data_IF_794565091631
#
_entry.id   IF_794565091631
#
_cell.length_a   1.000
_cell.length_b   1.000
_cell.length_c   1.000
_cell.angle_alpha   90.00
_cell.angle_beta   90.00
_cell.angle_gamma   90.00
#
_symmetry.space_group_name_H-M   'P 1'
#
loop_
_entity.id
_entity.type
_entity.pdbx_description
1 polymer ?
#
# COMPACT_ATOMS: atom_id res chain seq x y z
N UNK A 1 12.26 16.83 -27.04
CA UNK A 1 11.98 16.02 -26.30
C UNK A 1 11.02 16.33 -25.05
N UNK A 2 9.86 14.56 -25.62
CA UNK A 2 8.56 15.60 -25.54
C UNK A 2 8.58 14.81 -23.70
N UNK A 3 8.27 16.08 -22.98
CA UNK A 3 8.10 16.00 -21.76
C UNK A 3 6.13 15.61 -21.50
N UNK A 4 6.06 14.27 -20.82
CA UNK A 4 4.45 14.20 -20.97
C UNK A 4 3.73 15.18 -20.34
N UNK A 5 2.55 15.25 -20.38
CA UNK A 5 2.06 16.63 -20.09
C UNK A 5 1.32 15.98 -18.73
N UNK A 6 1.07 17.04 -17.66
CA UNK A 6 1.12 16.61 -16.06
C UNK A 6 -0.25 15.23 -15.85
N UNK A 7 -1.03 15.72 -16.71
CA UNK A 7 -2.79 15.42 -16.74
C UNK A 7 -2.90 13.74 -17.27
N UNK A 8 -1.42 13.64 -18.23
CA UNK A 8 -1.30 12.18 -18.65
C UNK A 8 -0.56 11.35 -17.81
N UNK A 9 0.40 11.75 -17.17
CA UNK A 9 1.24 11.63 -15.95
C UNK A 9 0.27 11.11 -14.69
N UNK A 10 -0.88 12.26 -14.39
CA UNK A 10 -1.52 11.79 -13.30
C UNK A 10 -2.64 10.49 -13.62
N UNK A 11 -2.76 10.43 -14.75
CA UNK A 11 -3.82 9.17 -15.41
C UNK A 11 -3.13 7.83 -15.32
N UNK A 12 -1.99 8.15 -15.61
CA UNK A 12 -1.10 6.69 -15.55
C UNK A 12 -0.45 6.38 -13.96
N UNK A 13 -0.21 7.53 -13.19
CA UNK A 13 -0.04 7.21 -11.68
C UNK A 13 -0.81 6.56 -10.69
N UNK A 14 -2.32 7.35 -11.17
CA UNK A 14 -3.28 6.98 -10.49
C UNK A 14 -4.26 5.01 -11.25
N UNK A 15 -3.91 5.29 -12.52
CA UNK A 15 -3.78 3.70 -12.67
C UNK A 15 -3.03 2.45 -11.97
N UNK A 16 -1.84 3.39 -11.78
CA UNK A 16 -0.82 2.43 -11.15
C UNK A 16 -1.09 2.10 -10.01
N UNK A 17 -1.54 2.88 -8.91
CA UNK A 17 -1.83 3.32 -7.69
C UNK A 17 -3.33 2.35 -7.43
N UNK A 18 -4.19 2.47 -7.89
CA UNK A 18 -5.32 1.91 -7.97
C UNK A 18 -5.27 0.06 -8.23
N UNK A 19 -4.33 -0.21 -9.55
CA UNK A 19 -3.88 -1.79 -9.38
C UNK A 19 -2.88 -1.87 -7.72
N UNK A 20 -2.16 -1.28 -7.86
CA UNK A 20 -0.87 -1.70 -6.31
C UNK A 20 -1.78 -1.70 -5.58
N UNK A 21 -3.05 -1.16 -4.82
CA UNK A 21 -3.69 -0.92 -3.47
C UNK A 21 -4.47 -1.94 -3.99
N UNK A 22 -5.49 -2.69 -4.45
CA UNK A 22 -5.98 -3.35 -5.17
C UNK A 22 -5.56 -4.89 -4.93
N UNK A 23 -4.52 -5.08 -5.53
CA UNK A 23 -2.91 -6.15 -5.19
C UNK A 23 -2.72 -6.24 -3.66
N UNK A 24 -2.08 -5.31 -2.71
CA UNK A 24 -2.07 -5.23 -1.52
C UNK A 24 -3.60 -5.60 -1.19
N UNK A 25 -4.42 -4.99 -1.08
CA UNK A 25 -5.47 -4.85 -0.16
C UNK A 25 -6.43 -6.69 -0.15
N UNK A 26 -6.30 -6.64 -1.83
CA UNK A 26 -7.17 -8.15 -2.04
C UNK A 26 -6.70 -9.36 -1.30
N UNK A 27 -5.61 -9.48 -0.85
CA UNK A 27 -4.60 -10.88 0.00
C UNK A 27 -5.25 -10.57 1.19
N UNK A 28 -5.54 -10.08 1.44
CA UNK A 28 -5.97 -9.47 3.00
C UNK A 28 -6.76 -10.55 3.99
N UNK A 29 -8.26 -10.27 3.45
CA UNK A 29 -9.08 -10.98 3.98
C UNK A 29 -9.27 -12.40 3.99
N UNK A 30 -8.56 -13.09 2.97
CA UNK A 30 -8.22 -14.26 2.92
C UNK A 30 -6.69 -14.86 3.41
N UNK A 31 -5.95 -14.39 4.06
CA UNK A 31 -4.67 -15.12 4.53
C UNK A 31 -4.43 -16.10 5.33
N UNK A 32 -5.64 -15.51 6.37
CA UNK A 32 -5.91 -16.97 7.38
C UNK A 32 -6.64 -18.06 6.54
N UNK A 33 -7.11 -17.86 5.55
CA UNK A 33 -7.95 -18.82 4.75
C UNK A 33 -6.98 -19.57 3.69
N UNK A 34 -5.71 -18.80 3.35
CA UNK A 34 -4.31 -19.00 2.77
C UNK A 34 -3.63 -19.87 3.80
N UNK A 35 -3.43 -19.50 5.05
CA UNK A 35 -2.81 -20.33 5.69
C UNK A 35 -3.31 -21.67 6.12
N UNK A 36 -4.90 -22.12 6.13
CA UNK A 36 -5.42 -23.05 6.61
C UNK A 36 -5.15 -24.01 5.22
N UNK A 37 -5.82 -23.68 4.58
CA UNK A 37 -6.78 -24.83 3.33
C UNK A 37 -5.08 -24.86 2.31
N UNK A 38 -4.16 -24.02 1.90
CA UNK A 38 -3.20 -23.95 1.32
C UNK A 38 -2.18 -24.45 1.88
N UNK A 39 -1.91 -23.96 3.28
CA UNK A 39 -0.03 -24.23 4.25
C UNK A 39 -0.20 -25.19 5.00
N UNK A 40 -2.05 -25.65 5.15
CA UNK A 40 -2.03 -27.03 5.89
C UNK A 40 -1.88 -26.36 7.85
N UNK A 41 -1.58 -24.89 8.13
CA UNK A 41 -1.82 -24.30 9.65
C UNK A 41 -3.17 -25.05 10.05
N UNK A 42 -2.95 -25.36 11.48
CA UNK A 42 -3.96 -25.80 11.91
C UNK A 42 -4.61 -24.32 12.81
N UNK A 43 -5.96 -24.81 13.27
CA UNK A 43 -6.92 -23.65 13.86
C UNK A 43 -6.59 -23.07 14.74
N UNK A 44 -5.59 -23.53 15.86
CA UNK A 44 -5.05 -23.01 16.90
C UNK A 44 -4.10 -22.04 16.59
N UNK A 45 -3.61 -22.44 15.41
CA UNK A 45 -1.93 -21.32 15.21
C UNK A 45 -2.37 -20.24 14.30
N UNK A 46 -3.37 -20.34 13.17
CA UNK A 46 -3.81 -19.80 12.30
C UNK A 46 -3.62 -18.05 12.48
N UNK A 47 -3.89 -17.66 13.45
CA UNK A 47 -3.89 -16.61 14.10
C UNK A 47 -2.70 -15.84 14.51
N UNK A 48 -1.43 -16.92 15.39
CA UNK A 48 -0.57 -16.64 15.00
C UNK A 48 0.27 -16.33 14.09
N UNK A 49 0.46 -17.51 13.21
CA UNK A 49 0.69 -17.56 11.69
C UNK A 49 0.02 -16.11 11.44
N UNK A 50 -0.78 -15.55 11.08
CA UNK A 50 -1.85 -14.66 10.20
C UNK A 50 -0.77 -13.27 10.88
N UNK A 51 -1.19 -13.44 12.20
CA UNK A 51 0.07 -11.83 12.67
C UNK A 51 1.30 -11.82 12.18
N UNK A 52 2.01 -12.74 12.45
CA UNK A 52 3.38 -12.97 12.17
C UNK A 52 3.64 -12.75 10.48
N UNK A 53 3.22 -13.22 10.02
CA UNK A 53 3.05 -13.22 8.10
C UNK A 53 2.24 -11.72 7.72
N UNK A 54 1.81 -11.23 8.45
CA UNK A 54 1.24 -9.90 8.01
C UNK A 54 2.07 -8.40 9.17
N UNK A 55 2.95 -9.08 9.64
CA UNK A 55 3.44 -7.85 10.35
C UNK A 55 5.06 -7.56 9.50
N UNK A 56 5.56 -9.13 9.37
CA UNK A 56 6.85 -9.56 9.15
C UNK A 56 7.16 -8.22 7.64
N UNK A 57 5.90 -8.32 7.05
CA UNK A 57 6.32 -6.74 5.99
C UNK A 57 6.71 -5.29 6.22
N UNK A 58 5.52 -5.59 7.02
CA UNK A 58 5.40 -3.96 7.80
C UNK A 58 6.94 -3.36 8.23
N UNK A 59 7.34 -4.53 9.23
CA UNK A 59 8.54 -4.33 10.11
C UNK A 59 10.18 -3.95 8.94
N UNK A 60 9.83 -4.95 7.95
CA UNK A 60 10.84 -4.40 6.63
C UNK A 60 10.89 -3.46 6.40
N UNK A 61 9.60 -2.96 5.82
CA UNK A 61 9.13 -1.40 5.34
C UNK A 61 9.56 -0.37 6.30
N UNK A 62 9.56 -0.36 7.21
CA UNK A 62 9.85 0.60 8.13
C UNK A 62 11.41 0.93 8.19
N UNK A 63 12.15 -0.42 8.21
CA UNK A 63 13.54 -0.18 8.51
C UNK A 63 14.17 0.36 7.18
N UNK A 64 13.61 -0.34 5.97
CA UNK A 64 13.71 -0.07 4.26
C UNK A 64 13.49 1.45 3.93
N UNK A 65 12.34 2.21 4.74
CA UNK A 65 11.86 3.24 3.95
C UNK A 65 12.67 4.51 3.83
N UNK A 66 13.64 4.58 4.93
CA UNK A 66 14.26 5.79 4.74
C UNK A 66 15.91 5.70 3.81
N UNK A 67 15.71 4.49 4.00
CA UNK A 67 17.26 4.09 2.88
C UNK A 67 16.22 3.62 1.19
N UNK A 68 15.67 3.30 0.94
CA UNK A 68 14.82 3.49 -0.27
C UNK A 68 14.34 5.16 -0.66
N UNK A 69 14.02 5.94 0.34
CA UNK A 69 13.72 7.36 0.16
C UNK A 69 15.44 8.08 -0.26
N UNK A 70 16.55 7.69 0.31
CA UNK A 70 17.71 8.45 0.09
C UNK A 70 17.93 7.89 -1.04
N UNK A 71 17.64 6.64 -1.27
CA UNK A 71 18.44 6.08 -3.02
C UNK A 71 17.42 6.72 -4.05
N UNK A 72 16.27 6.95 -4.27
CA UNK A 72 15.05 7.76 -4.62
C UNK A 72 15.95 8.80 -5.13
N UNK A 73 16.42 10.06 -4.15
CA UNK A 73 16.91 11.33 -4.19
C UNK A 73 18.20 11.27 -5.33
N UNK A 74 18.81 10.09 -4.96
CA UNK A 74 20.23 9.89 -5.88
C UNK A 74 20.32 9.41 -7.31
N UNK A 75 19.59 7.96 -7.42
CA UNK A 75 19.34 7.68 -8.44
C UNK A 75 17.99 7.73 -9.12
N UNK A 76 17.29 8.81 -8.83
CA UNK A 76 15.63 9.03 -9.43
C UNK A 76 14.70 8.46 -9.44
N UNK A 77 13.50 9.37 -8.86
CA UNK A 77 12.17 8.48 -8.57
C UNK A 77 11.82 7.41 -9.33
N UNK A 78 11.79 7.23 -10.65
CA UNK A 78 10.93 6.58 -11.58
C UNK A 78 11.80 5.12 -11.31
N UNK A 79 13.62 5.29 -11.45
CA UNK A 79 14.02 3.52 -11.38
C UNK A 79 13.29 2.91 -9.61
N UNK A 80 13.22 4.34 -8.61
CA UNK A 80 12.96 2.89 -7.73
C UNK A 80 11.88 2.79 -7.47
N UNK A 81 10.72 3.46 -8.52
CA UNK A 81 9.34 2.62 -8.46
C UNK A 81 9.37 1.39 -9.60
N UNK A 82 10.31 1.39 -10.15
CA UNK A 82 10.58 0.51 -11.20
C UNK A 82 10.72 -0.79 -10.18
N UNK A 83 11.58 -0.37 -9.46
CA UNK A 83 12.32 -1.43 -8.84
C UNK A 83 11.13 -1.88 -8.15
N UNK A 84 10.77 -0.87 -7.20
CA UNK A 84 9.34 -1.43 -6.19
C UNK A 84 8.89 -2.17 -6.87
N UNK A 85 7.84 -1.94 -8.22
CA UNK A 85 6.83 -2.45 -9.32
C UNK A 85 7.36 -4.54 -9.00
N UNK A 86 8.84 -4.40 -9.70
CA UNK A 86 9.13 -5.40 -10.32
C UNK A 86 9.86 -6.45 -8.67
N UNK A 87 10.45 -6.01 -7.85
CA UNK A 87 10.56 -6.78 -6.68
C UNK A 87 9.13 -7.33 -6.02
N UNK A 88 8.20 -6.43 -5.96
CA UNK A 88 6.94 -6.92 -5.36
C UNK A 88 6.10 -7.94 -6.71
N UNK A 89 6.41 -7.96 -7.91
CA UNK A 89 6.02 -8.61 -8.98
C UNK A 89 5.97 -9.81 -8.18
N UNK A 90 7.53 -9.91 -8.10
CA UNK A 90 8.69 -11.23 -7.92
C UNK A 90 7.97 -11.76 -6.03
N UNK A 91 7.54 -10.82 -5.45
CA UNK A 91 7.35 -11.30 -3.81
C UNK A 91 5.69 -11.83 -4.30
N UNK A 92 4.93 -11.34 -4.68
CA UNK A 92 3.56 -11.81 -5.07
C UNK A 92 3.63 -12.94 -6.03
N UNK A 93 4.40 -12.71 -6.87
CA UNK A 93 4.95 -14.68 -7.63
C UNK A 93 5.04 -15.96 -6.94
N UNK A 94 6.31 -15.38 -6.21
CA UNK A 94 6.49 -16.57 -5.06
C UNK A 94 5.56 -16.70 -4.31
N UNK A 95 5.04 -15.79 -3.44
CA UNK A 95 3.82 -16.02 -2.46
C UNK A 95 2.92 -16.86 -3.37
N UNK A 96 2.67 -17.23 -4.65
CA UNK A 96 1.51 -18.16 -5.08
C UNK A 96 1.91 -19.68 -5.29
N UNK A 97 3.27 -19.93 -4.74
CA UNK A 97 4.06 -20.84 -4.71
C UNK A 97 4.49 -21.65 -3.77
N UNK A 98 4.70 -20.74 -2.53
CA UNK A 98 5.03 -21.48 -0.96
C UNK A 98 4.06 -22.19 -0.78
N UNK A 99 4.41 -23.44 0.39
CA UNK A 99 3.91 -24.51 0.79
C UNK A 99 4.07 -24.80 1.72
N UNK A 100 4.48 -23.47 2.74
CA UNK A 100 4.51 -23.55 3.81
C UNK A 100 4.74 -21.93 4.56
N UNK A 101 4.19 -22.13 5.98
CA UNK A 101 3.89 -20.89 6.27
C UNK A 101 5.35 -20.08 6.75
N UNK A 102 6.39 -20.66 6.99
CA UNK A 102 7.53 -20.01 6.70
C UNK A 102 8.14 -20.06 5.78
N UNK A 103 8.33 -20.28 4.67
CA UNK A 103 8.18 -19.71 3.44
C UNK A 103 7.42 -18.63 3.14
N UNK A 104 6.11 -18.52 3.33
CA UNK A 104 5.02 -17.23 3.27
C UNK A 104 6.03 -16.13 4.08
N UNK A 105 6.00 -16.30 5.09
CA UNK A 105 6.80 -15.38 6.31
C UNK A 105 8.24 -14.42 5.53
N UNK A 106 8.95 -15.57 4.69
CA UNK A 106 10.20 -15.20 4.31
C UNK A 106 9.62 -14.01 2.76
N UNK A 107 8.81 -14.56 2.21
CA UNK A 107 8.08 -13.84 0.87
C UNK A 107 7.86 -12.39 1.47
N UNK A 108 7.06 -12.51 2.30
CA UNK A 108 6.55 -11.10 3.31
C UNK A 108 7.48 -10.48 3.78
N UNK A 109 8.94 -10.87 4.45
CA UNK A 109 9.72 -9.99 4.68
C UNK A 109 10.49 -9.61 3.31
N UNK A 110 10.95 -10.12 2.25
CA UNK A 110 11.11 -9.90 0.98
C UNK A 110 10.24 -8.68 0.00
N UNK A 111 8.94 -8.82 0.54
CA UNK A 111 8.02 -7.90 -0.30
C UNK A 111 8.14 -6.45 1.06
N UNK A 112 8.36 -6.34 2.46
CA UNK A 112 8.51 -5.61 2.50
C UNK A 112 10.02 -4.71 2.39
N UNK A 113 10.85 -5.43 1.92
CA UNK A 113 12.52 -4.79 1.49
C UNK A 113 11.85 -4.64 -0.07
N UNK A 114 10.84 -4.73 -0.70
CA UNK A 114 10.18 -4.52 -2.13
C UNK A 114 9.51 -3.22 -1.93
N UNK A 115 9.24 -2.39 -0.86
CA UNK A 115 7.77 -1.94 -0.25
C UNK A 115 8.82 -0.51 -1.44
N UNK A 116 8.16 0.29 -0.66
CA UNK A 116 8.12 1.81 -1.47
C UNK A 116 7.61 2.43 -2.78
N UNK A 117 6.67 1.65 -3.40
CA UNK A 117 6.28 2.39 -4.58
C UNK A 117 4.64 3.50 -4.37
N UNK A 118 4.28 3.23 -3.47
CA UNK A 118 3.56 4.88 -2.94
C UNK A 118 4.09 5.99 -3.11
N UNK A 119 5.18 6.05 -2.17
CA UNK A 119 6.25 7.16 -1.82
C UNK A 119 6.42 7.80 -3.34
N UNK A 120 6.89 6.79 -4.43
CA UNK A 120 7.51 7.45 -5.50
C UNK A 120 6.16 7.37 -6.22
N UNK A 121 5.23 7.20 -6.30
CA UNK A 121 4.37 7.49 -7.25
C UNK A 121 4.33 9.24 -7.02
N UNK A 122 3.81 9.59 -5.80
CA UNK A 122 3.40 11.14 -5.29
C UNK A 122 4.66 11.77 -5.46
N UNK A 123 6.34 10.95 -5.17
CA UNK A 123 7.27 12.01 -5.80
C UNK A 123 7.30 12.87 -6.95
N UNK A 124 6.94 11.20 -7.96
CA UNK A 124 7.18 11.82 -9.73
C UNK A 124 6.04 13.26 -9.99
N UNK A 125 4.81 12.71 -9.14
CA UNK A 125 3.88 14.16 -9.27
C UNK A 125 4.44 15.12 -9.04
N UNK A 126 5.14 15.24 -7.93
CA UNK A 126 5.52 16.32 -7.65
C UNK A 126 6.61 17.28 -8.91
N UNK A 127 7.40 16.32 -9.21
CA UNK A 127 7.73 16.55 -10.29
C UNK A 127 7.21 17.34 -11.64
N UNK A 128 5.79 16.83 -11.93
CA UNK A 128 5.36 17.20 -13.01
C UNK A 128 4.19 18.08 -13.11
N UNK A 129 3.15 18.31 -11.66
CA UNK A 129 2.22 19.07 -11.54
C UNK A 129 2.78 20.27 -11.67
N UNK A 130 1.95 21.40 -11.84
CA UNK A 130 1.80 22.82 -11.98
C UNK A 130 2.28 23.53 -10.17
N UNK A 131 3.14 23.87 -9.30
CA UNK A 131 2.60 24.55 -8.29
C UNK A 131 0.71 24.52 -7.53
N UNK A 132 0.30 25.17 -8.45
CA UNK A 132 -1.75 25.66 -8.28
C UNK A 132 -2.34 24.57 -8.39
N UNK A 133 -1.72 23.39 -8.80
CA UNK A 133 -2.38 22.20 -9.22
C UNK A 133 -1.82 20.68 -8.41
N UNK A 134 -0.88 20.89 -7.54
CA UNK A 134 -0.10 20.03 -7.28
C UNK A 134 -1.24 19.43 -5.78
N UNK A 135 -1.88 20.07 -5.24
CA UNK A 135 -2.54 19.46 -4.19
C UNK A 135 -4.30 18.53 -4.76
N UNK A 136 -4.63 19.09 -5.66
CA UNK A 136 -5.42 18.06 -6.52
C UNK A 136 -4.95 17.13 -6.82
N UNK A 137 -3.82 17.45 -7.39
CA UNK A 137 -2.97 16.13 -8.21
C UNK A 137 -3.06 14.95 -6.73
N UNK A 138 -2.36 15.08 -5.79
CA UNK A 138 -2.27 14.23 -4.43
C UNK A 138 -3.67 14.00 -4.26
N UNK A 139 -4.58 14.86 -3.73
CA UNK A 139 -5.86 14.71 -3.46
C UNK A 139 -6.54 13.62 -4.30
N UNK A 140 -6.17 13.58 -5.64
CA UNK A 140 -6.53 12.55 -6.50
C UNK A 140 -6.33 11.25 -6.43
N UNK A 141 -4.86 11.12 -6.22
CA UNK A 141 -3.93 9.85 -6.05
C UNK A 141 -4.26 9.31 -4.72
N UNK A 142 -4.66 9.60 -3.65
CA UNK A 142 -5.20 9.25 -2.45
C UNK A 142 -6.14 8.90 -2.31
N UNK A 143 -7.09 9.42 -3.31
CA UNK A 143 -8.43 9.11 -3.19
C UNK A 143 -8.85 8.03 -4.24
N UNK A 144 -8.02 7.42 -5.42
CA UNK A 144 -7.85 6.15 -5.99
C UNK A 144 -6.98 5.37 -4.91
N UNK A 145 -5.95 5.90 -3.99
CA UNK A 145 -5.17 4.56 -3.14
C UNK A 145 -6.00 4.18 -2.33
N UNK A 146 -7.68 5.19 -1.27
CA UNK A 146 -8.69 4.36 -0.93
C UNK A 146 -9.14 3.62 -1.43
N UNK A 147 -9.57 4.60 -2.66
CA UNK A 147 -10.67 3.47 -3.96
C UNK A 147 -10.26 2.00 -3.89
N UNK A 148 -8.55 1.59 -4.16
CA UNK A 148 -8.54 0.23 -4.42
C UNK A 148 -8.24 -0.22 -3.34
N UNK A 149 -7.85 0.05 -2.06
CA UNK A 149 -8.35 -0.20 -0.65
C UNK A 149 -9.72 -0.95 -0.45
N UNK A 150 -10.78 -0.31 -0.82
CA UNK A 150 -12.13 -1.02 -1.00
C UNK A 150 -12.59 -1.45 -2.05
N UNK A 151 -11.78 -1.55 -3.00
CA UNK A 151 -12.47 -2.28 -4.14
C UNK A 151 -11.45 -3.58 -4.07
N UNK A 152 -10.20 -3.80 -3.46
CA UNK A 152 -9.22 -4.61 -3.29
C UNK A 152 -10.11 -6.05 -2.46
N UNK A 153 -9.88 -5.88 -1.26
CA UNK A 153 -10.73 -6.91 -0.69
C UNK A 153 -11.81 -8.03 -1.62
N UNK A 154 -12.63 -6.95 -2.42
CA UNK A 154 -14.05 -7.73 -2.98
C UNK A 154 -13.44 -8.79 -4.33
N UNK A 155 -12.67 -7.68 -4.82
CA UNK A 155 -12.05 -8.47 -6.11
C UNK A 155 -11.38 -9.56 -5.33
N UNK A 156 -10.12 -9.61 -4.49
CA UNK A 156 -9.38 -10.58 -3.97
C UNK A 156 -10.92 -12.00 -3.93
N UNK A 157 -11.93 -11.66 -2.98
CA UNK A 157 -12.92 -12.37 -2.73
C UNK A 157 -13.29 -13.25 -4.01
N UNK A 158 -14.02 -12.43 -4.94
CA UNK A 158 -14.53 -12.73 -6.05
C UNK A 158 -13.26 -13.70 -6.76
N UNK A 159 -12.17 -12.72 -6.61
CA UNK A 159 -10.89 -13.95 -7.73
C UNK A 159 -10.50 -15.34 -6.77
N UNK A 160 -10.22 -15.50 -5.77
CA UNK A 160 -10.08 -16.50 -4.95
C UNK A 160 -11.21 -17.66 -4.87
N UNK A 161 -12.74 -16.99 -4.79
CA UNK A 161 -13.98 -17.61 -5.10
C UNK A 161 -13.83 -18.61 -6.49
N UNK A 162 -13.16 -17.64 -7.93
CA UNK A 162 -13.66 -18.35 -9.17
C UNK A 162 -12.23 -19.35 -9.52
N UNK A 163 -11.28 -18.21 -9.02
CA UNK A 163 -9.61 -18.84 -9.70
C UNK A 163 -9.05 -19.64 -8.56
N UNK A 164 -9.07 -19.67 -7.54
CA UNK A 164 -8.35 -20.11 -6.36
C UNK A 164 -7.39 -18.87 -5.63
N UNK A 165 -7.00 -19.20 -4.18
CA UNK A 165 -6.23 -18.42 -3.65
C UNK A 165 -4.59 -17.99 -4.42
N UNK A 166 -4.29 -19.25 -4.85
CA UNK A 166 -2.94 -19.33 -5.68
C UNK A 166 -2.70 -18.34 -6.70
N UNK A 167 -4.06 -18.59 -7.80
CA UNK A 167 -3.69 -18.05 -8.69
C UNK A 167 -4.35 -16.26 -8.81
N UNK A 168 -5.05 -16.05 -7.66
CA UNK A 168 -5.10 -14.32 -7.06
C UNK A 168 -3.91 -13.82 -6.82
N UNK A 169 -2.68 -14.24 -5.88
CA UNK A 169 -1.25 -13.98 -6.07
C UNK A 169 -0.69 -13.67 -7.48
N UNK A 170 -1.02 -15.03 -8.16
CA UNK A 170 -0.40 -14.43 -9.76
C UNK A 170 -1.10 -13.60 -10.41
N UNK A 171 -1.97 -13.17 -10.46
CA UNK A 171 -2.92 -12.04 -10.91
C UNK A 171 -2.17 -10.87 -10.44
N UNK A 172 -2.44 -10.63 -8.89
CA UNK A 172 -1.74 -9.64 -8.49
C UNK A 172 -0.08 -9.33 -9.08
N UNK A 173 1.00 -10.57 -9.01
CA UNK A 173 1.98 -9.95 -9.33
C UNK A 173 2.27 -9.33 -10.95
N UNK A 174 0.80 -10.31 -11.51
CA UNK A 174 0.14 -9.89 -13.18
C UNK A 174 0.40 -8.11 -13.25
N UNK A 175 -0.51 -7.77 -12.29
CA UNK A 175 -0.91 -6.62 -12.50
C UNK A 175 0.34 -5.70 -12.03
N UNK A 176 1.43 -5.91 -10.72
CA UNK A 176 2.74 -5.43 -10.11
C UNK A 176 4.01 -5.24 -11.63
N UNK A 177 3.68 -6.28 -12.29
CA UNK A 177 4.94 -6.33 -13.28
C UNK A 177 4.03 -5.84 -14.62
N UNK A 178 3.00 -5.39 -14.52
CA UNK A 178 2.41 -4.35 -15.47
C UNK A 178 2.77 -2.42 -14.94
N UNK A 179 2.54 -2.61 -14.02
CA UNK A 179 3.16 -1.10 -13.53
C UNK A 179 4.47 -0.97 -13.73
N UNK A 180 5.56 -2.00 -13.99
CA UNK A 180 6.71 -2.23 -14.11
C UNK A 180 7.22 -1.58 -15.25
N UNK A 181 6.83 -2.24 -16.69
CA UNK A 181 6.09 -1.84 -17.75
C UNK A 181 5.62 -0.51 -17.97
N UNK A 182 4.75 -0.11 -17.55
CA UNK A 182 4.33 1.30 -17.45
C UNK A 182 5.53 2.39 -17.12
N UNK A 183 6.07 1.99 -16.25
CA UNK A 183 7.20 3.29 -15.74
C UNK A 183 7.90 2.99 -16.68
N UNK A 184 8.91 1.89 -16.86
CA UNK A 184 9.69 1.51 -18.13
C UNK A 184 9.66 2.46 -19.33
N UNK A 185 8.43 2.48 -19.85
CA UNK A 185 7.73 2.62 -21.36
C UNK A 185 7.16 4.28 -21.27
N UNK A 186 6.40 4.61 -20.35
CA UNK A 186 5.37 5.55 -20.42
C UNK A 186 6.00 6.98 -19.63
N UNK A 187 6.78 6.59 -18.64
CA UNK A 187 7.20 7.59 -17.62
C UNK A 187 8.49 7.95 -17.90
N UNK A 188 9.04 9.23 -17.93
CA UNK A 188 10.58 9.89 -18.06
C UNK A 188 10.47 10.68 -17.02
N UNK A 189 11.27 10.37 -16.11
CA UNK A 189 11.72 11.38 -15.08
C UNK A 189 12.43 12.77 -15.73
N UNK A 190 11.44 13.90 -15.80
CA UNK A 190 12.74 14.90 -15.70
C UNK A 190 13.68 15.01 -15.29
N UNK A 191 15.07 15.41 -16.30
CA UNK A 191 16.24 15.97 -15.72
C UNK A 191 15.67 16.88 -13.71
N UNK A 192 16.36 16.74 -13.48
CA UNK A 192 16.53 16.98 -12.39
C UNK A 192 17.04 18.37 -12.44
N UNK A 193 16.43 19.36 -12.33
CA UNK A 193 16.32 21.15 -12.56
C UNK A 193 18.24 20.92 -12.26
N UNK A 194 18.76 21.93 -13.25
CA UNK A 194 19.82 21.77 -13.20
C UNK A 194 20.07 22.16 -11.54
N UNK A 195 21.29 21.51 -10.62
CA UNK A 195 21.43 21.73 -9.23
C UNK A 195 20.96 23.06 -8.96
N UNK A 196 19.88 23.56 -7.99
CA UNK A 196 19.97 24.90 -7.86
C UNK A 196 21.04 24.93 -7.07
N UNK A 197 21.91 25.53 -7.46
CA UNK A 197 23.78 25.90 -7.28
C UNK A 197 22.89 25.34 -5.23
N UNK A 198 24.38 24.82 -5.03
CA UNK A 198 23.54 24.44 -3.33
C UNK A 198 23.55 25.99 -2.94
N UNK A 199 22.31 26.41 -2.68
CA UNK A 199 22.17 27.15 -2.02
C UNK A 199 22.96 27.99 -0.54
N UNK A 200 24.20 28.18 -1.07
CA UNK A 200 25.11 28.38 -0.25
C UNK A 200 24.34 29.31 0.71
N UNK A 201 24.44 28.59 1.86
CA UNK A 201 24.21 28.60 2.83
C UNK A 201 23.37 27.76 3.63
N UNK A 202 24.63 27.12 4.17
CA UNK A 202 24.78 26.67 5.14
C UNK A 202 24.09 27.20 6.29
N UNK A 203 23.16 27.88 6.55
CA UNK A 203 22.21 27.57 7.55
C UNK A 203 22.19 26.54 8.22
N UNK A 204 22.98 26.06 9.42
CA UNK A 204 23.08 24.88 9.82
C UNK A 204 21.47 24.90 10.48
N UNK A 205 20.74 24.95 10.17
CA UNK A 205 19.18 24.40 10.08
C UNK A 205 19.62 23.33 11.49
N UNK A 206 19.66 23.28 12.55
CA UNK A 206 19.54 22.67 13.78
C UNK A 206 18.38 21.45 13.26
N UNK A 207 19.00 20.23 12.96
CA UNK A 207 18.14 19.18 13.00
C UNK A 207 17.17 19.47 14.23
N UNK A 208 15.67 19.48 13.57
CA UNK A 208 14.69 20.23 14.50
C UNK A 208 14.50 18.96 14.66
N UNK A 209 14.54 18.67 16.05
CA UNK A 209 14.50 17.44 16.54
C UNK A 209 12.78 17.20 16.99
N UNK A 210 11.92 16.31 15.55
CA UNK A 210 10.91 16.57 15.31
C UNK A 210 10.01 15.96 16.54
N UNK A 211 10.87 15.21 17.71
CA UNK A 211 10.34 14.34 18.50
C UNK A 211 9.70 15.70 19.92
N UNK A 212 10.75 16.75 19.91
CA UNK A 212 11.14 17.96 20.80
C UNK A 212 9.61 18.98 20.96
N UNK A 213 8.81 18.49 19.81
CA UNK A 213 7.61 19.17 19.72
C UNK A 213 6.56 18.83 20.00
N UNK A 214 5.93 18.85 21.17
CA UNK A 214 4.92 17.88 22.04
C UNK A 214 3.58 17.26 20.75
N UNK A 215 2.84 18.94 20.12
CA UNK A 215 1.81 18.43 19.89
C UNK A 215 2.39 17.26 18.49
N UNK A 216 3.42 17.57 17.85
CA UNK A 216 3.28 17.05 16.95
C UNK A 216 3.64 15.26 16.82
N UNK A 217 4.34 15.32 18.11
CA UNK A 217 4.80 13.75 18.67
C UNK A 217 3.45 12.74 19.27
N UNK A 218 2.62 14.10 19.77
CA UNK A 218 1.07 13.13 20.18
C UNK A 218 0.51 13.35 18.86
N UNK A 219 0.44 13.58 18.34
CA UNK A 219 -0.93 13.58 16.91
C UNK A 219 -0.10 12.28 16.04
N UNK A 220 1.65 12.23 16.20
CA UNK A 220 2.15 11.05 15.35
C UNK A 220 1.97 9.65 16.25
N UNK A 221 1.82 9.35 17.63
CA UNK A 221 1.14 8.43 18.51
C UNK A 221 -0.26 8.26 18.10
N UNK A 222 -1.26 9.28 19.07
CA UNK A 222 -2.38 8.68 18.05
C UNK A 222 -3.07 8.28 16.93
N UNK A 223 -1.44 8.55 15.79
CA UNK A 223 -1.57 8.29 14.82
C UNK A 223 -1.53 6.76 14.84
N UNK A 224 -0.63 6.65 15.02
CA UNK A 224 0.37 4.98 15.34
C UNK A 224 -1.05 4.11 16.05
N UNK A 225 -1.61 4.59 17.03
CA UNK A 225 -2.57 3.90 17.69
C UNK A 225 -3.76 3.46 17.14
N UNK A 226 -4.00 4.42 16.40
CA UNK A 226 -5.08 4.01 15.57
C UNK A 226 -4.93 3.30 14.43
N UNK A 227 -3.91 3.39 13.68
CA UNK A 227 -3.23 2.60 12.83
C UNK A 227 -3.05 0.93 13.60
N UNK A 228 -2.63 1.21 14.64
CA UNK A 228 -2.22 0.14 15.13
C UNK A 228 -3.66 -1.12 15.63
N UNK A 229 -4.26 -0.58 15.87
CA UNK A 229 -6.04 -0.70 16.10
C UNK A 229 -6.82 -1.41 14.88
N UNK A 230 -6.64 -0.48 13.76
CA UNK A 230 -7.09 -0.96 12.31
C UNK A 230 -6.25 -2.31 11.86
N UNK A 231 -4.98 -2.17 12.16
CA UNK A 231 -4.26 -3.35 11.49
C UNK A 231 -4.76 -4.74 11.94
N UNK A 232 -4.52 -4.51 13.57
CA UNK A 232 -4.84 -5.66 14.59
C UNK A 232 -6.09 -6.68 14.21
N UNK A 233 -7.26 -5.71 13.88
CA UNK A 233 -8.99 -6.27 13.61
C UNK A 233 -8.48 -6.70 12.13
N UNK A 234 -7.77 -6.78 11.03
CA UNK A 234 -7.48 -6.99 9.72
C UNK A 234 -7.60 -8.74 9.73
N UNK A 235 -6.36 -9.46 10.12
CA UNK A 235 -6.54 -10.59 10.42
C UNK A 235 -7.45 -11.71 11.33
N UNK A 236 -7.78 -10.90 12.14
CA UNK A 236 -9.19 -11.23 12.89
C UNK A 236 -10.14 -11.52 12.32
N UNK A 237 -10.96 -10.23 11.97
CA UNK A 237 -12.19 -10.52 11.30
C UNK A 237 -12.43 -11.25 10.33
N UNK A 238 -11.97 -12.21 9.74
CA UNK A 238 -11.86 -12.59 8.36
C UNK A 238 -11.99 -14.09 9.32
N UNK A 239 -11.43 -14.29 10.34
CA UNK A 239 -11.66 -15.78 10.97
C UNK A 239 -12.77 -15.75 12.17
N UNK A 240 -12.92 -14.63 12.62
CA UNK A 240 -14.22 -14.21 13.35
C UNK A 240 -15.33 -14.58 12.43
N UNK A 241 -15.37 -13.73 10.86
CA UNK A 241 -16.57 -14.13 10.18
C UNK A 241 -16.81 -15.53 9.77
N UNK A 242 -15.55 -16.14 9.94
CA UNK A 242 -15.32 -17.85 9.54
C UNK A 242 -16.55 -18.71 10.87
N UNK A 243 -16.06 -17.97 11.65
CA UNK A 243 -16.14 -19.04 12.91
C UNK A 243 -17.87 -18.08 12.77
N UNK A 244 -18.41 -17.01 12.75
CA UNK A 244 -19.79 -16.92 13.14
C UNK A 244 -21.05 -17.64 11.95
N UNK A 245 -20.14 -17.92 10.73
CA UNK A 245 -21.26 -18.30 9.45
C UNK A 245 -21.47 -19.74 9.25
N UNK A 246 -20.28 -20.24 10.28
CA UNK A 246 -19.65 -22.01 9.98
C UNK A 246 -19.34 -22.17 8.50
N UNK A 247 -19.35 -23.63 8.32
CA UNK A 247 -19.03 -23.77 7.19
C UNK A 247 -19.65 -23.18 5.77
N UNK A 248 -19.44 -22.11 4.93
CA UNK A 248 -19.91 -21.56 3.89
C UNK A 248 -19.46 -21.78 3.03
N UNK A 249 -19.67 -22.17 1.78
CA UNK A 249 -18.76 -22.25 0.47
C UNK A 249 -17.70 -20.77 0.25
N UNK A 250 -18.51 -19.57 0.50
CA UNK A 250 -18.16 -18.49 0.19
C UNK A 250 -17.74 -17.68 0.90
N UNK A 251 -16.97 -17.94 1.59
CA UNK A 251 -16.60 -17.24 2.97
C UNK A 251 -15.48 -15.92 2.36
N UNK A 252 -14.75 -16.41 1.59
CA UNK A 252 -13.86 -15.21 1.00
C UNK A 252 -14.11 -14.25 0.21
N UNK A 253 -15.71 -14.39 -0.48
CA UNK A 253 -16.25 -13.49 -0.64
C UNK A 253 -16.92 -12.45 0.47
N UNK A 254 -17.66 -13.13 1.09
CA UNK A 254 -18.08 -12.67 2.44
C UNK A 254 -17.25 -11.53 3.15
N UNK A 255 -16.08 -12.29 3.49
CA UNK A 255 -14.97 -11.58 4.29
C UNK A 255 -14.52 -10.43 3.10
N UNK A 256 -14.71 -10.19 1.92
CA UNK A 256 -14.05 -9.12 1.08
C UNK A 256 -15.43 -8.23 0.83
N UNK A 257 -16.49 -8.63 0.85
CA UNK A 257 -17.82 -7.89 1.04
C UNK A 257 -17.88 -7.08 2.06
N UNK A 258 -17.21 -7.65 3.29
CA UNK A 258 -17.41 -6.96 4.60
C UNK A 258 -16.27 -5.74 4.78
N UNK A 259 -14.94 -6.49 4.32
CA UNK A 259 -13.88 -5.21 4.36
C UNK A 259 -14.52 -3.81 3.74
N UNK A 260 -15.02 -4.41 2.45
CA UNK A 260 -15.48 -3.43 1.41
C UNK A 260 -16.37 -2.50 1.79
N UNK A 261 -17.18 -2.92 2.40
CA UNK A 261 -18.42 -2.14 2.91
C UNK A 261 -17.93 -0.73 3.92
N UNK A 262 -16.90 -1.44 4.83
CA UNK A 262 -16.02 -0.71 5.99
C UNK A 262 -15.46 0.96 5.09
N UNK A 263 -14.80 -0.16 4.44
CA UNK A 263 -13.84 1.39 3.25
C UNK A 263 -14.73 2.06 2.89
N UNK A 264 -16.51 1.67 1.79
CA UNK A 264 -17.07 2.85 1.30
C UNK A 264 -17.70 3.74 2.62
N UNK A 265 -17.94 3.00 3.43
CA UNK A 265 -18.54 3.76 4.93
C UNK A 265 -17.60 4.69 5.25
N UNK A 266 -16.09 4.14 5.40
CA UNK A 266 -15.34 5.16 5.45
C UNK A 266 -14.91 6.68 4.60
N UNK A 267 -15.09 6.02 3.50
CA UNK A 267 -15.00 7.14 2.09
C UNK A 267 -15.95 7.94 2.59
N UNK A 268 -17.14 7.43 2.90
CA UNK A 268 -18.45 8.60 2.63
C UNK A 268 -18.21 9.36 3.84
N UNK A 269 -17.47 8.74 4.74
CA UNK A 269 -17.52 10.08 6.16
C UNK A 269 -16.47 10.83 6.54
N UNK A 270 -15.82 10.36 5.23
CA UNK A 270 -14.37 11.44 5.62
C UNK A 270 -14.77 12.78 4.83
N UNK A 271 -15.51 13.15 3.53
CA UNK A 271 -15.99 14.56 3.99
C UNK A 271 -16.82 15.47 4.54
N UNK A 272 -17.81 14.10 5.92
CA UNK A 272 -18.44 14.99 6.90
C UNK A 272 -17.79 15.59 7.51
N UNK A 273 -16.54 14.45 8.38
CA UNK A 273 -15.76 14.91 9.54
C UNK A 273 -14.97 16.23 9.17
N UNK A 274 -13.87 15.98 7.68
CA UNK A 274 -13.47 17.03 7.42
C UNK A 274 -14.20 18.51 7.20
N UNK A 275 -15.40 18.60 6.22
CA UNK A 275 -16.16 19.76 6.82
C UNK A 275 -16.67 20.59 8.02
N UNK A 276 -16.73 19.07 9.03
CA UNK A 276 -17.09 19.71 11.04
C UNK A 276 -16.15 20.00 11.43
N UNK A 277 -14.64 19.41 11.34
CA UNK A 277 -13.26 19.65 11.58
C UNK A 277 -13.01 21.26 10.81
N UNK A 278 -13.62 21.81 9.77
CA UNK A 278 -13.13 23.55 9.37
C UNK A 278 -13.97 24.08 9.84
N UNK A 279 -15.36 23.86 10.11
CA UNK A 279 -16.22 24.36 11.27
C UNK A 279 -15.91 24.85 12.44
N UNK A 280 -16.00 23.50 13.05
CA UNK A 280 -15.46 23.60 14.76
C UNK A 280 -14.16 23.51 15.10
N UNK A 281 -13.36 23.77 14.31
CA UNK A 281 -11.92 23.15 14.85
C UNK A 281 -11.49 21.76 14.60
N UNK A 282 -9.83 21.97 14.67
CA UNK A 282 -9.39 20.44 15.00
C UNK A 282 -8.95 19.59 16.02
N UNK A 283 -9.30 20.83 17.35
CA UNK A 283 -9.17 20.73 18.44
C UNK A 283 -10.23 21.03 19.05
#
# INVERSE_FOLDING_TARGET
MFILNWKVVLGILTCNILFMSSSYTMLIPFLPMYLTSELGVGPESVNLWSGIVFSSSFLVSAIMAPIWGRMADTKGKRIMAMRASFLLAISYFLGGIVTSPEQLTLVRLFQGFAAGLWPMDLAIMTLYAPPKKLGVCLGIMQGVLTAGGVIGPLLGGILAEIFGMRVSFFLAAGALLLNFFIFAFFIKEPPAPAAAAPAAEETTEEAINLWSIPLLRNMMLCGTLVQMVILILQPVLTTYIAHLAGPLPNIAFIAGLVFSLGGIAGAMAAPFWGSFGQRHGYF
#
